data_IF_400793206687
#
_entry.id   IF_400793206687
#
_cell.length_a   1.000
_cell.length_b   1.000
_cell.length_c   1.000
_cell.angle_alpha   90.00
_cell.angle_beta   90.00
_cell.angle_gamma   90.00
#
_symmetry.space_group_name_H-M   'P 1'
#
loop_
_entity.id
_entity.type
_entity.pdbx_description
1 polymer ?
#
# COMPACT_ATOMS: atom_id res chain seq x y z
N UNK A 1 15.02 -35.94 -39.00
CA UNK A 1 15.56 -35.95 -37.76
C UNK A 1 14.71 -34.75 -37.38
N UNK A 2 13.84 -34.74 -36.31
CA UNK A 2 12.96 -33.61 -35.67
C UNK A 2 13.85 -33.04 -34.51
N UNK A 3 14.37 -32.00 -35.07
CA UNK A 3 15.26 -31.50 -33.65
C UNK A 3 14.53 -30.76 -32.72
N UNK A 4 14.54 -31.36 -31.48
CA UNK A 4 13.62 -31.16 -30.07
C UNK A 4 14.06 -29.92 -30.01
N UNK A 5 13.48 -29.18 -29.22
CA UNK A 5 13.17 -28.04 -29.40
C UNK A 5 14.28 -27.50 -28.09
N UNK A 6 15.13 -26.79 -27.94
CA UNK A 6 16.03 -26.58 -26.76
C UNK A 6 15.30 -25.74 -25.58
N UNK A 7 14.17 -25.62 -25.41
CA UNK A 7 13.48 -25.12 -24.18
C UNK A 7 12.47 -26.26 -24.57
N UNK A 8 11.99 -26.65 -23.50
CA UNK A 8 10.79 -27.95 -23.01
C UNK A 8 10.34 -26.78 -22.30
N UNK A 9 9.05 -26.21 -21.75
CA UNK A 9 7.85 -26.08 -20.74
C UNK A 9 7.26 -27.34 -20.33
N UNK A 10 7.59 -27.76 -19.27
CA UNK A 10 7.03 -29.12 -18.82
C UNK A 10 6.27 -29.21 -17.47
N UNK A 11 5.07 -28.85 -17.42
CA UNK A 11 4.48 -28.93 -16.23
C UNK A 11 4.30 -29.90 -15.10
N UNK A 12 5.32 -29.16 -14.08
CA UNK A 12 5.58 -30.18 -12.67
C UNK A 12 4.95 -30.56 -12.26
N UNK A 13 4.55 -31.84 -12.20
CA UNK A 13 3.09 -32.68 -12.02
C UNK A 13 3.52 -32.79 -10.70
N UNK A 14 4.45 -32.70 -9.29
CA UNK A 14 4.61 -32.52 -8.09
C UNK A 14 4.75 -31.47 -7.46
N UNK A 15 3.76 -30.69 -6.53
CA UNK A 15 3.88 -29.63 -5.87
C UNK A 15 5.52 -29.10 -5.39
N UNK A 16 6.46 -28.17 -5.74
CA UNK A 16 7.35 -28.16 -4.76
C UNK A 16 7.17 -28.25 -3.11
N UNK A 17 8.23 -28.93 -2.55
CA UNK A 17 8.17 -29.00 -0.99
C UNK A 17 8.69 -27.86 -0.40
N UNK A 18 8.22 -27.28 1.17
CA UNK A 18 8.33 -26.04 0.86
C UNK A 18 9.55 -25.61 1.25
N UNK A 19 10.60 -26.80 1.65
CA UNK A 19 12.25 -26.16 2.09
C UNK A 19 11.98 -25.72 0.39
N UNK A 20 12.03 -26.53 -0.99
CA UNK A 20 12.41 -26.29 -2.70
C UNK A 20 11.92 -24.99 -2.57
N UNK A 21 10.88 -24.38 -1.94
CA UNK A 21 10.02 -22.84 -2.80
C UNK A 21 10.70 -22.31 -1.93
N UNK A 22 11.85 -21.83 -0.70
CA UNK A 22 12.35 -20.99 0.52
C UNK A 22 13.37 -21.04 -0.35
N UNK A 23 13.95 -22.38 -0.79
CA UNK A 23 15.55 -22.31 -1.61
C UNK A 23 15.05 -21.40 -2.73
N UNK A 24 14.53 -21.56 -3.57
CA UNK A 24 14.50 -20.93 -4.87
C UNK A 24 14.07 -19.64 -4.80
N UNK A 25 13.07 -19.07 -3.50
CA UNK A 25 13.22 -18.10 -3.54
C UNK A 25 14.02 -16.87 -2.78
N UNK A 26 15.31 -17.72 -2.05
CA UNK A 26 16.57 -17.39 -1.40
C UNK A 26 17.22 -17.15 -2.80
N UNK A 27 17.66 -17.96 -3.66
CA UNK A 27 18.41 -17.48 -4.93
C UNK A 27 18.14 -16.52 -5.94
N UNK A 28 16.66 -16.65 -6.01
CA UNK A 28 15.96 -15.31 -7.03
C UNK A 28 16.56 -14.19 -6.28
N UNK A 29 15.96 -13.85 -4.58
CA UNK A 29 16.52 -12.56 -4.23
C UNK A 29 17.79 -12.23 -3.94
N UNK A 30 18.76 -13.18 -3.78
CA UNK A 30 20.24 -12.82 -4.15
C UNK A 30 20.54 -12.62 -5.69
N UNK A 31 19.98 -13.26 -6.56
CA UNK A 31 20.40 -12.84 -7.91
C UNK A 31 19.79 -11.47 -8.61
N UNK A 32 18.77 -11.21 -8.14
CA UNK A 32 17.97 -9.91 -8.21
C UNK A 32 18.90 -8.88 -7.08
N UNK A 33 19.37 -8.63 -6.17
CA UNK A 33 20.33 -8.04 -5.41
C UNK A 33 21.69 -8.13 -6.55
N UNK A 34 22.29 -9.00 -7.05
CA UNK A 34 23.34 -8.80 -8.06
C UNK A 34 23.13 -8.37 -9.22
N UNK A 35 22.18 -8.37 -9.73
CA UNK A 35 21.65 -7.72 -10.91
C UNK A 35 21.27 -6.06 -10.76
N UNK A 36 20.76 -5.59 -9.54
CA UNK A 36 20.80 -4.62 -9.08
C UNK A 36 21.66 -3.81 -9.11
N UNK A 37 23.30 -4.54 -7.99
CA UNK A 37 24.26 -4.10 -7.92
C UNK A 37 24.56 -3.47 -9.06
N UNK A 38 25.21 -4.96 -10.61
CA UNK A 38 25.46 -4.42 -11.81
C UNK A 38 25.12 -3.53 -12.60
N UNK A 39 24.00 -2.66 -12.29
CA UNK A 39 22.97 -1.64 -12.74
C UNK A 39 23.28 -0.48 -11.86
N UNK A 40 23.54 -0.39 -10.42
CA UNK A 40 24.16 0.52 -9.72
C UNK A 40 25.33 1.05 -10.52
N UNK A 41 26.66 -0.22 -10.17
CA UNK A 41 27.82 0.39 -11.19
C UNK A 41 27.74 0.46 -12.71
N UNK A 42 26.97 0.05 -13.04
CA UNK A 42 27.14 0.53 -14.65
C UNK A 42 26.19 2.10 -14.95
N UNK A 43 25.16 2.58 -14.29
CA UNK A 43 24.72 3.55 -14.52
C UNK A 43 25.00 4.54 -13.37
N UNK A 44 25.42 4.55 -12.39
CA UNK A 44 25.79 5.52 -10.90
C UNK A 44 27.43 5.48 -10.84
N UNK A 45 27.99 4.59 -11.24
CA UNK A 45 29.31 4.06 -10.80
C UNK A 45 29.47 4.34 -9.76
N UNK A 46 28.66 3.77 -8.56
CA UNK A 46 28.91 3.63 -7.11
C UNK A 46 29.20 1.96 -6.68
N UNK A 47 29.70 2.25 -5.54
CA UNK A 47 29.62 1.00 -5.06
C UNK A 47 28.55 0.40 -4.25
N UNK A 48 28.08 -0.96 -4.76
CA UNK A 48 27.17 -1.60 -4.85
C UNK A 48 26.75 -1.86 -3.24
N UNK A 49 27.84 -1.81 -2.37
CA UNK A 49 27.56 -2.20 -0.83
C UNK A 49 27.83 -0.77 -0.07
N UNK A 50 28.41 0.67 -0.86
CA UNK A 50 27.45 1.37 0.04
C UNK A 50 26.13 1.47 -0.28
N UNK A 51 25.92 1.32 -1.28
CA UNK A 51 24.24 1.76 -1.42
C UNK A 51 23.32 0.80 -0.62
N UNK A 52 23.82 -0.11 -0.29
CA UNK A 52 22.90 -1.35 0.04
C UNK A 52 23.21 -0.91 1.66
N UNK A 53 23.99 -0.61 2.35
CA UNK A 53 24.54 0.13 3.56
C UNK A 53 23.51 1.15 4.07
N UNK A 54 24.00 1.91 3.11
CA UNK A 54 22.55 3.49 3.43
C UNK A 54 21.16 2.83 3.01
N UNK A 55 20.45 1.98 2.70
CA UNK A 55 19.40 1.29 2.41
C UNK A 55 19.23 0.64 4.13
N UNK A 56 20.25 0.01 4.82
CA UNK A 56 20.21 -0.63 5.56
C UNK A 56 19.86 0.45 6.62
N UNK A 57 20.96 1.17 6.92
CA UNK A 57 20.90 2.54 7.93
C UNK A 57 19.67 3.18 8.02
N UNK A 58 19.51 3.59 6.68
CA UNK A 58 17.40 4.28 6.11
C UNK A 58 16.84 3.59 7.14
N UNK A 59 16.86 1.93 7.13
CA UNK A 59 15.49 1.01 7.40
C UNK A 59 15.93 1.22 9.50
N UNK A 60 17.05 0.94 9.53
CA UNK A 60 17.65 0.40 11.01
C UNK A 60 18.44 0.98 11.37
N UNK A 61 19.32 1.95 11.41
CA UNK A 61 20.12 3.15 11.46
C UNK A 61 20.06 3.51 12.53
N UNK A 62 19.07 3.68 13.14
CA UNK A 62 18.25 4.85 14.73
C UNK A 62 17.22 3.97 14.88
N UNK A 63 16.93 4.29 16.58
CA UNK A 63 16.29 3.55 16.88
C UNK A 63 14.69 4.29 16.42
N UNK A 64 14.54 5.42 15.98
CA UNK A 64 13.48 6.32 15.49
C UNK A 64 13.05 5.63 14.11
N UNK A 65 14.07 5.57 13.14
CA UNK A 65 14.14 4.68 12.24
C UNK A 65 13.38 3.23 11.94
N UNK A 66 14.08 2.49 13.02
CA UNK A 66 13.81 1.10 13.53
C UNK A 66 12.27 1.30 13.71
N UNK A 67 11.73 2.11 14.86
CA UNK A 67 10.20 2.54 14.79
C UNK A 67 9.54 2.50 14.08
N UNK A 68 9.68 3.61 13.57
CA UNK A 68 9.17 4.26 11.87
C UNK A 68 9.08 2.89 10.84
N UNK A 69 10.07 2.37 10.65
CA UNK A 69 10.12 0.76 9.75
C UNK A 69 8.93 -0.22 10.42
N UNK A 70 9.32 -0.60 11.40
CA UNK A 70 8.16 -1.29 12.59
C UNK A 70 6.91 -0.92 12.22
N UNK A 71 6.05 0.38 12.58
CA UNK A 71 5.14 1.02 11.93
C UNK A 71 4.65 0.89 10.58
N UNK A 72 5.93 1.23 9.95
CA UNK A 72 4.81 0.93 8.50
C UNK A 72 4.59 -0.17 7.99
N UNK A 73 5.44 -1.38 7.95
CA UNK A 73 5.31 -3.05 8.18
C UNK A 73 4.10 -3.37 8.87
N UNK A 74 3.97 -2.75 10.05
CA UNK A 74 2.75 -3.28 10.86
C UNK A 74 1.01 -2.78 10.21
N UNK A 75 1.33 -1.49 9.45
CA UNK A 75 -0.03 -1.34 8.28
C UNK A 75 0.10 -1.75 7.20
N UNK A 76 1.22 -2.02 6.66
CA UNK A 76 1.60 -2.63 5.26
C UNK A 76 0.85 -4.73 5.82
N UNK A 77 0.92 -4.69 6.79
CA UNK A 77 0.41 -6.23 7.35
C UNK A 77 -1.20 -6.40 7.32
N UNK A 78 -1.49 -4.93 8.06
CA UNK A 78 -2.92 -5.04 8.64
C UNK A 78 -3.69 -5.07 7.04
N UNK A 79 -3.31 -4.33 5.79
CA UNK A 79 -3.91 -3.69 4.44
C UNK A 79 -3.75 -5.27 4.00
N UNK A 80 -2.62 -6.13 3.90
CA UNK A 80 -2.48 -7.13 3.63
C UNK A 80 -3.45 -8.13 3.72
N UNK A 81 -3.71 -8.24 4.78
CA UNK A 81 -4.52 -9.16 5.71
C UNK A 81 -5.93 -9.19 5.28
N UNK A 82 -6.30 -7.79 5.65
CA UNK A 82 -7.11 -7.09 4.54
C UNK A 82 -8.22 -7.65 2.93
N UNK A 83 -6.81 -7.34 2.31
CA UNK A 83 -7.18 -7.56 1.27
C UNK A 83 -6.97 -9.29 0.93
N UNK A 84 -6.48 -10.25 1.50
CA UNK A 84 -6.40 -11.47 1.36
C UNK A 84 -8.26 -12.28 1.10
N UNK A 85 -8.94 -11.71 1.81
CA UNK A 85 -10.10 -12.44 1.41
C UNK A 85 -10.06 -11.85 -0.04
N UNK A 86 -10.42 -10.80 -0.48
CA UNK A 86 -10.97 -10.38 -1.93
C UNK A 86 -10.36 -11.14 -3.28
N UNK A 87 -8.49 -11.78 -2.60
CA UNK A 87 -7.92 -12.17 -3.40
C UNK A 87 -8.37 -13.53 -3.83
N UNK A 88 -9.02 -14.43 -2.30
CA UNK A 88 -9.48 -15.65 -2.49
C UNK A 88 -10.85 -15.95 -3.20
N UNK A 89 -11.61 -14.63 -3.52
CA UNK A 89 -12.58 -14.58 -4.09
C UNK A 89 -12.30 -14.27 -6.08
N UNK A 90 -10.77 -14.32 -6.17
CA UNK A 90 -10.44 -13.58 -7.73
C UNK A 90 -10.73 -12.62 -7.46
N UNK A 91 -10.91 -11.12 -7.11
CA UNK A 91 -11.42 -9.74 -6.90
C UNK A 91 -10.04 -9.41 -6.96
N UNK A 92 -9.51 -8.78 -8.09
CA UNK A 92 -7.76 -8.35 -7.79
C UNK A 92 -8.47 -6.62 -7.81
N UNK A 93 -7.87 -6.27 -6.15
CA UNK A 93 -8.44 -4.86 -5.45
C UNK A 93 -7.16 -4.67 -5.24
N UNK A 94 -6.65 -3.94 -6.35
CA UNK A 94 -5.88 -3.21 -6.39
C UNK A 94 -6.18 -1.54 -5.68
N UNK A 95 -7.32 -1.31 -5.62
CA UNK A 95 -8.19 0.23 -4.71
C UNK A 95 -7.78 0.01 -3.55
N UNK A 96 -6.70 -0.39 -2.77
CA UNK A 96 -6.53 -0.34 -1.60
C UNK A 96 -6.41 1.00 -1.01
N UNK A 97 -5.42 1.32 -1.59
CA UNK A 97 -4.77 2.60 -1.58
C UNK A 97 -5.79 4.05 -1.51
N UNK A 98 -6.70 3.79 -2.31
CA UNK A 98 -8.02 4.71 -1.98
C UNK A 98 -9.07 4.58 -1.61
N UNK A 99 -9.02 3.50 -0.78
CA UNK A 99 -9.93 3.41 0.60
C UNK A 99 -9.11 3.55 1.58
N UNK A 100 -8.09 3.39 2.07
CA UNK A 100 -7.46 4.08 2.59
C UNK A 100 -7.51 5.73 2.68
N UNK A 101 -7.11 5.84 2.04
CA UNK A 101 -6.87 7.68 1.49
C UNK A 101 -8.45 7.82 1.99
N UNK A 102 -9.58 7.71 1.83
CA UNK A 102 -10.90 8.13 1.63
C UNK A 102 -11.14 8.13 3.01
N UNK A 103 -10.98 6.45 3.73
CA UNK A 103 -11.19 6.48 4.79
C UNK A 103 -10.36 6.99 6.45
N UNK A 104 -9.28 7.60 5.79
CA UNK A 104 -8.30 8.51 6.64
C UNK A 104 -9.06 10.28 6.30
N UNK A 105 -9.64 10.26 5.51
CA UNK A 105 -10.10 11.57 5.18
C UNK A 105 -11.46 12.04 5.33
N UNK A 106 -12.32 10.85 5.71
CA UNK A 106 -13.48 11.18 6.76
C UNK A 106 -13.33 10.97 8.01
N UNK A 107 -12.26 10.61 8.60
CA UNK A 107 -11.75 10.36 10.05
C UNK A 107 -11.55 12.20 10.41
N UNK A 108 -10.57 12.76 9.30
CA UNK A 108 -9.82 14.02 9.73
C UNK A 108 -11.13 15.00 9.30
N UNK A 109 -12.41 14.52 8.73
CA UNK A 109 -13.56 15.80 8.79
C UNK A 109 -14.07 15.91 9.81
N UNK A 110 -14.01 14.30 10.65
CA UNK A 110 -14.97 14.37 12.25
C UNK A 110 -13.78 15.12 13.13
N UNK A 111 -12.71 14.82 12.83
CA UNK A 111 -11.62 15.45 13.78
C UNK A 111 -11.95 16.90 14.11
N UNK A 112 -11.99 17.69 12.35
CA UNK A 112 -11.71 18.89 12.40
C UNK A 112 -13.10 19.70 12.33
N UNK A 113 -14.43 18.92 12.33
CA UNK A 113 -15.72 19.64 12.82
C UNK A 113 -16.46 19.52 14.23
N UNK A 114 -16.07 18.05 14.85
CA UNK A 114 -16.30 17.64 16.11
C UNK A 114 -15.36 17.63 17.32
N UNK A 115 -14.49 18.03 16.71
CA UNK A 115 -12.80 17.53 18.09
C UNK A 115 -13.31 18.52 19.08
N UNK A 116 -13.95 19.48 19.12
CA UNK A 116 -13.98 20.51 20.17
C UNK A 116 -15.26 20.33 20.73
N UNK A 117 -16.10 19.42 19.80
CA UNK A 117 -17.77 19.35 20.82
C UNK A 117 -17.85 17.68 21.38
N UNK A 118 -17.24 16.92 21.24
CA UNK A 118 -16.92 15.68 21.96
C UNK A 118 -15.90 15.13 22.76
N UNK A 119 -15.74 14.37 23.68
CA UNK A 119 -14.78 13.82 24.60
C UNK A 119 -13.72 13.47 23.67
N UNK A 120 -12.37 12.87 24.35
CA UNK A 120 -11.50 12.53 23.44
C UNK A 120 -12.21 10.66 23.02
N UNK A 121 -12.63 10.05 23.88
CA UNK A 121 -12.64 9.05 23.50
C UNK A 121 -14.07 8.89 22.93
N UNK A 122 -15.19 9.21 22.79
CA UNK A 122 -16.00 10.06 21.89
C UNK A 122 -16.07 10.55 20.88
N UNK A 123 -14.72 10.96 20.88
CA UNK A 123 -14.48 11.65 19.17
C UNK A 123 -13.84 10.40 18.21
N UNK A 124 -12.54 9.29 19.26
CA UNK A 124 -12.04 8.43 18.79
C UNK A 124 -12.86 7.12 18.08
N UNK A 125 -13.90 6.86 18.84
CA UNK A 125 -14.90 6.26 18.55
C UNK A 125 -15.71 6.93 16.84
N UNK A 126 -16.18 7.92 16.76
CA UNK A 126 -17.10 8.32 15.76
C UNK A 126 -15.92 8.42 14.78
N UNK A 127 -15.03 8.94 14.72
CA UNK A 127 -13.51 8.29 13.66
C UNK A 127 -13.50 7.28 13.32
N UNK A 128 -13.11 6.35 14.20
CA UNK A 128 -12.96 5.11 13.61
C UNK A 128 -14.46 4.49 12.68
N UNK A 129 -15.38 4.96 13.33
CA UNK A 129 -17.01 4.51 12.70
C UNK A 129 -16.61 5.25 11.22
N UNK A 130 -16.15 6.58 11.37
CA UNK A 130 -16.27 7.59 9.86
C UNK A 130 -15.32 7.12 9.13
N UNK A 131 -14.19 6.34 9.41
CA UNK A 131 -13.22 5.86 8.34
C UNK A 131 -13.27 4.54 8.24
N UNK A 132 -14.17 3.79 8.77
CA UNK A 132 -14.70 1.91 8.40
C UNK A 132 -15.43 2.26 7.23
N UNK A 133 -16.32 3.76 7.80
CA UNK A 133 -17.71 3.42 6.66
C UNK A 133 -17.28 4.07 5.47
N UNK A 134 -16.52 5.31 5.34
CA UNK A 134 -15.76 5.84 4.16
C UNK A 134 -14.97 4.56 3.13
N UNK A 135 -14.22 4.40 3.94
CA UNK A 135 -13.47 3.10 3.34
C UNK A 135 -14.13 2.17 2.66
N UNK A 136 -15.03 1.26 3.27
CA UNK A 136 -16.42 0.46 2.83
C UNK A 136 -16.94 0.99 1.51
N UNK A 137 -17.99 2.11 1.53
CA UNK A 137 -18.35 3.08 0.85
C UNK A 137 -17.75 2.97 -0.82
N UNK A 138 -16.52 3.40 -0.24
CA UNK A 138 -15.53 3.75 -1.21
C UNK A 138 -15.12 2.54 -2.08
N UNK A 139 -14.83 1.03 -1.15
CA UNK A 139 -14.50 -0.11 -2.07
C UNK A 139 -15.81 -0.97 -2.54
N UNK A 140 -17.51 -0.62 -2.05
CA UNK A 140 -18.21 -0.79 -2.58
C UNK A 140 -18.72 -0.59 -4.12
N UNK A 141 -18.13 0.49 -4.45
CA UNK A 141 -18.20 1.34 -6.04
C UNK A 141 -18.30 -0.07 -6.78
N UNK A 142 -16.30 -0.61 -6.98
CA UNK A 142 -16.03 -1.21 -8.07
C UNK A 142 -16.71 -2.58 -7.75
N UNK A 143 -17.27 -3.28 -6.60
CA UNK A 143 -18.17 -4.15 -6.25
C UNK A 143 -19.09 -4.20 -7.19
N UNK A 144 -19.68 -3.26 -7.10
CA UNK A 144 -21.24 -3.13 -7.58
C UNK A 144 -20.92 -2.90 -9.20
N UNK A 145 -20.07 -2.36 -9.62
CA UNK A 145 -19.62 -2.38 -11.04
C UNK A 145 -19.23 -3.56 -11.37
N UNK A 146 -18.59 -4.49 -11.06
CA UNK A 146 -18.28 -5.78 -11.02
C UNK A 146 -19.25 -6.62 -11.57
N UNK A 147 -19.92 -6.71 -10.36
CA UNK A 147 -21.38 -7.53 -10.19
C UNK A 147 -22.08 -7.31 -10.96
N UNK A 148 -22.83 -5.94 -11.42
CA UNK A 148 -23.99 -5.20 -12.35
C UNK A 148 -23.33 -5.61 -13.97
N UNK A 149 -21.89 -5.18 -14.30
CA UNK A 149 -21.32 -5.10 -15.39
C UNK A 149 -20.46 -5.43 -15.81
N UNK A 150 -19.90 -6.48 -15.20
CA UNK A 150 -18.82 -7.08 -14.99
C UNK A 150 -17.44 -6.79 -15.58
N UNK A 151 -17.58 -5.51 -15.28
CA UNK A 151 -16.15 -4.74 -15.61
C UNK A 151 -15.23 -5.15 -14.86
N UNK A 152 -13.68 -4.55 -15.95
CA UNK A 152 -12.68 -5.34 -15.36
C UNK A 152 -12.24 -4.54 -13.60
N UNK A 153 -12.12 -4.95 -13.38
CA UNK A 153 -12.09 -5.17 -11.26
C UNK A 153 -10.63 -4.42 -11.32
N UNK A 154 -9.95 -4.69 -11.92
CA UNK A 154 -8.47 -4.13 -11.90
C UNK A 154 -8.21 -3.42 -11.73
N UNK A 155 -8.71 -2.99 -13.47
CA UNK A 155 -8.51 -1.22 -13.91
C UNK A 155 -9.14 -0.21 -13.04
N UNK A 156 -10.77 -0.79 -12.96
CA UNK A 156 -11.39 0.26 -11.85
C UNK A 156 -11.21 0.66 -10.67
N UNK A 157 -10.57 -0.20 -10.02
CA UNK A 157 -10.05 -0.13 -8.71
C UNK A 157 -8.64 0.81 -9.06
N UNK A 158 -7.81 0.40 -9.75
CA UNK A 158 -6.87 1.76 -10.13
C UNK A 158 -6.75 2.90 -10.31
N UNK A 159 -8.61 2.96 -11.04
CA UNK A 159 -8.95 4.67 -11.72
C UNK A 159 -8.97 5.19 -10.27
N UNK A 160 -10.04 4.54 -9.59
CA UNK A 160 -10.40 5.03 -8.35
C UNK A 160 -9.14 5.17 -7.15
N UNK A 161 -8.07 4.87 -7.10
CA UNK A 161 -7.22 5.45 -6.65
C UNK A 161 -6.70 7.29 -6.79
N UNK A 162 -6.35 6.95 -8.19
CA UNK A 162 -6.70 8.29 -8.55
C UNK A 162 -7.59 9.48 -8.62
N UNK A 163 -8.60 8.78 -8.62
CA UNK A 163 -10.18 9.48 -8.30
C UNK A 163 -9.61 10.35 -6.68
N UNK A 164 -9.63 9.01 -5.89
CA UNK A 164 -9.60 9.17 -4.15
C UNK A 164 -8.50 10.13 -3.62
N UNK A 165 -6.97 10.31 -4.51
CA UNK A 165 -5.91 10.73 -4.24
C UNK A 165 -6.45 12.73 -4.80
N UNK A 166 -7.18 12.75 -5.86
CA UNK A 166 -7.56 14.47 -6.01
C UNK A 166 -8.18 14.54 -5.28
N UNK A 167 -9.47 13.78 -4.70
CA UNK A 167 -10.73 14.38 -3.53
C UNK A 167 -10.23 14.62 -2.28
N UNK A 168 -9.17 13.66 -2.43
CA UNK A 168 -8.56 13.96 -0.58
C UNK A 168 -7.49 15.31 -0.85
N UNK A 169 -6.73 15.44 -1.91
CA UNK A 169 -6.10 16.58 -2.10
C UNK A 169 -7.10 17.52 -2.01
N UNK A 170 -8.41 17.84 -2.87
CA UNK A 170 -9.02 19.22 -2.87
C UNK A 170 -9.40 19.00 -1.12
N UNK A 171 -9.75 18.28 -0.49
CA UNK A 171 -10.32 18.06 1.20
C UNK A 171 -9.41 19.39 1.82
N UNK A 172 -7.59 18.75 1.51
CA UNK A 172 -6.88 19.54 2.13
C UNK A 172 -6.79 20.64 1.84
N UNK A 173 -7.02 21.05 0.42
CA UNK A 173 -6.67 22.13 0.43
C UNK A 173 -8.27 23.14 0.54
N UNK A 174 -9.27 22.45 0.83
CA UNK A 174 -10.42 23.27 1.32
C UNK A 174 -10.36 23.21 3.24
N UNK A 175 -9.63 22.29 3.77
CA UNK A 175 -9.37 22.56 4.97
C UNK A 175 -7.81 23.38 5.46
N UNK A 176 -7.59 23.73 4.76
CA UNK A 176 -6.24 24.59 4.63
C UNK A 176 -6.13 26.22 5.37
N UNK A 177 -5.16 26.40 6.47
CA UNK A 177 -5.22 26.77 7.35
C UNK A 177 -3.77 27.29 7.99
N UNK A 178 -2.72 28.07 7.66
CA UNK A 178 -3.49 29.67 6.68
C UNK A 178 -3.58 29.30 4.86
N UNK A 179 -4.24 29.82 4.14
CA UNK A 179 -4.23 29.51 3.25
C UNK A 179 -3.23 29.63 2.20
N UNK A 180 -2.88 28.69 1.24
CA UNK A 180 -1.57 28.40 0.84
C UNK A 180 -0.12 27.86 1.13
N UNK A 181 -0.71 26.99 2.23
CA UNK A 181 0.25 26.65 2.92
C UNK A 181 0.38 25.20 2.29
N UNK A 182 -0.51 24.26 1.46
CA UNK A 182 -0.70 23.05 1.81
C UNK A 182 -0.62 22.14 2.83
N UNK A 183 -0.95 22.58 3.75
CA UNK A 183 -1.07 21.64 4.61
C UNK A 183 -2.05 21.58 5.79
N UNK A 184 -2.98 21.13 5.97
CA UNK A 184 -3.88 20.77 7.19
C UNK A 184 -3.43 20.90 8.36
N UNK A 185 -3.28 21.85 8.85
CA UNK A 185 -2.71 21.59 10.32
C UNK A 185 -4.32 21.28 11.22
N UNK A 186 -4.02 20.24 11.59
CA UNK A 186 -4.49 19.31 12.63
C UNK A 186 -3.95 19.88 14.20
N UNK A 187 -4.33 21.37 14.42
CA UNK A 187 -4.21 22.04 15.39
C UNK A 187 -4.47 21.41 16.79
N UNK A 188 -3.69 20.24 17.72
CA UNK A 188 -3.80 20.21 18.63
C UNK A 188 -3.45 20.98 19.62
N UNK A 189 -4.15 21.89 20.12
CA UNK A 189 -4.20 22.75 20.81
C UNK A 189 -3.32 22.76 21.96
N UNK A 190 -2.36 23.62 22.78
CA UNK A 190 -1.42 23.47 23.50
C UNK A 190 -2.03 22.64 25.04
#
# INVERSE_FOLDING_TARGET
MSKEPFLQISKRRNGMKWQERLGVRFIALILSLIVCGAVIVALVKMNPVDVYRAIWDGAMGTERRMWMTIRDTMVLLCIAIGLAPAFKMKFWNIGAEGQILIGGACSAAVMIYAGDKMSPVLLLIVMLIASILGGMIWGMIPSVFKAYWNTNETLFTLMLNYVAMQVVTYCIVFWENPKGSNTCLLYTSP
#
